data_IF_298797791840
#
_entry.id   IF_298797791840
#
_cell.length_a   1.000
_cell.length_b   1.000
_cell.length_c   1.000
_cell.angle_alpha   90.00
_cell.angle_beta   90.00
_cell.angle_gamma   90.00
#
_symmetry.space_group_name_H-M   'P 1'
#
loop_
_entity.id
_entity.type
_entity.pdbx_description
1 polymer ?
#
# COMPACT_ATOMS: atom_id res chain seq x y z
N UNK A 1 31.38 -52.68 59.73
CA UNK A 1 31.52 -51.15 59.59
C UNK A 1 32.02 -50.77 58.45
N UNK A 2 30.84 -50.87 57.44
CA UNK A 2 31.06 -50.02 55.84
C UNK A 2 30.58 -48.87 55.86
N UNK A 3 31.66 -47.67 55.52
CA UNK A 3 31.50 -45.96 55.53
C UNK A 3 30.71 -46.00 54.30
N UNK A 4 29.81 -45.47 54.03
CA UNK A 4 28.78 -45.43 52.34
C UNK A 4 28.86 -43.54 52.43
N UNK A 5 29.93 -43.32 51.20
CA UNK A 5 30.50 -42.12 50.77
C UNK A 5 29.03 -41.52 49.98
N UNK A 6 28.35 -40.59 50.30
CA UNK A 6 27.25 -39.73 49.54
C UNK A 6 28.16 -38.91 48.74
N UNK A 7 27.86 -39.22 47.03
CA UNK A 7 28.35 -38.33 46.27
C UNK A 7 27.12 -37.50 46.06
N UNK A 8 27.48 -35.76 46.21
CA UNK A 8 26.72 -35.00 46.27
C UNK A 8 26.94 -35.08 44.02
N UNK A 9 25.98 -34.97 43.76
CA UNK A 9 26.11 -34.39 42.52
C UNK A 9 25.24 -33.00 41.97
N UNK A 10 26.04 -31.83 41.91
CA UNK A 10 25.49 -30.81 41.45
C UNK A 10 24.44 -30.60 40.14
N UNK A 11 23.36 -30.00 40.12
CA UNK A 11 22.64 -29.68 39.17
C UNK A 11 22.92 -28.22 39.16
N UNK A 12 23.45 -28.18 37.71
CA UNK A 12 23.44 -26.92 37.15
C UNK A 12 21.80 -26.09 36.53
N UNK A 13 21.35 -25.56 37.19
CA UNK A 13 19.80 -25.05 36.17
C UNK A 13 20.48 -24.45 35.47
N UNK A 14 19.82 -24.01 34.05
CA UNK A 14 19.97 -23.81 33.19
C UNK A 14 19.58 -21.97 33.18
N UNK A 15 20.45 -21.01 32.47
CA UNK A 15 19.93 -19.77 32.67
C UNK A 15 18.43 -19.15 32.09
N UNK A 16 17.99 -18.86 33.19
CA UNK A 16 16.16 -18.13 32.81
C UNK A 16 15.77 -17.32 31.43
N UNK A 17 15.10 -17.53 30.63
CA UNK A 17 14.76 -16.89 29.17
C UNK A 17 13.85 -15.88 29.91
N UNK A 18 14.64 -14.81 30.82
CA UNK A 18 13.37 -13.74 31.64
C UNK A 18 14.26 -12.71 30.57
N UNK A 19 15.70 -12.99 30.22
CA UNK A 19 16.77 -11.48 29.27
C UNK A 19 16.62 -11.60 28.02
N UNK A 20 16.22 -11.82 27.23
CA UNK A 20 15.74 -11.74 25.59
C UNK A 20 14.93 -11.19 25.36
N UNK A 21 13.85 -10.52 26.33
CA UNK A 21 12.68 -9.08 25.91
C UNK A 21 13.08 -7.94 26.22
N UNK A 22 14.28 -7.77 26.07
CA UNK A 22 14.25 -6.21 26.59
C UNK A 22 15.21 -5.36 25.62
N UNK A 23 15.26 -5.78 24.23
CA UNK A 23 16.10 -5.27 23.17
C UNK A 23 15.19 -5.03 21.92
N UNK A 24 13.83 -4.88 22.12
CA UNK A 24 12.95 -4.36 20.73
C UNK A 24 11.97 -3.31 20.80
N UNK A 25 12.75 -2.00 21.26
CA UNK A 25 12.21 -0.78 21.55
C UNK A 25 12.98 0.25 21.10
N UNK A 26 13.06 1.05 19.89
CA UNK A 26 13.51 2.03 19.38
C UNK A 26 14.23 2.06 18.04
N UNK A 27 13.22 1.43 17.10
CA UNK A 27 12.74 1.35 15.82
C UNK A 27 12.23 3.00 15.81
N UNK A 28 12.45 3.72 15.85
CA UNK A 28 12.26 5.04 14.93
C UNK A 28 11.66 4.51 13.56
N UNK A 29 11.29 4.21 13.19
CA UNK A 29 10.56 4.42 11.40
C UNK A 29 10.69 5.76 10.87
N UNK A 30 12.26 5.90 10.38
CA UNK A 30 12.85 6.81 9.64
C UNK A 30 12.26 6.71 8.38
N UNK A 31 11.43 7.09 8.02
CA UNK A 31 10.70 7.18 7.02
C UNK A 31 11.79 7.96 5.94
N UNK A 32 12.13 7.39 4.68
CA UNK A 32 13.07 7.82 3.72
C UNK A 32 12.92 9.50 3.78
N UNK A 33 13.68 10.12 3.77
CA UNK A 33 13.73 11.47 3.70
C UNK A 33 13.02 12.24 2.11
N UNK A 34 13.40 11.39 1.21
CA UNK A 34 13.72 10.75 -0.29
C UNK A 34 12.45 10.72 -1.27
N UNK A 35 11.96 11.05 -1.93
CA UNK A 35 10.73 9.96 -2.88
C UNK A 35 11.32 9.08 -2.76
N UNK A 36 11.08 8.05 -3.08
CA UNK A 36 10.90 6.53 -3.10
C UNK A 36 10.77 6.30 -5.01
N UNK A 37 11.66 6.06 -6.15
CA UNK A 37 10.94 4.91 -6.97
C UNK A 37 10.47 3.93 -6.68
N UNK A 38 8.98 3.75 -6.68
CA UNK A 38 7.74 2.61 -6.49
C UNK A 38 8.29 1.78 -7.89
N UNK A 39 8.28 0.44 -7.74
CA UNK A 39 8.24 -0.38 -9.26
C UNK A 39 7.51 -1.32 -8.95
N UNK A 40 6.64 -1.16 -9.62
CA UNK A 40 5.58 -2.94 -9.25
C UNK A 40 4.73 -2.99 -11.08
N UNK A 41 4.80 -5.04 -10.35
CA UNK A 41 3.89 -5.27 -11.91
C UNK A 41 2.72 -5.21 -11.21
N UNK A 42 1.79 -4.88 -12.33
CA UNK A 42 0.47 -4.85 -12.38
C UNK A 42 -0.08 -5.63 -13.39
N UNK A 43 -1.00 -6.42 -12.94
CA UNK A 43 -2.41 -7.10 -14.24
C UNK A 43 -3.42 -7.67 -13.80
N UNK A 44 -3.99 -6.99 -14.65
CA UNK A 44 -5.85 -6.98 -14.88
C UNK A 44 -6.32 -8.00 -14.84
N UNK A 45 -7.20 -8.66 -14.10
CA UNK A 45 -7.80 -9.91 -14.30
C UNK A 45 -9.47 -9.36 -14.66
N UNK A 46 -10.30 -9.70 -15.57
CA UNK A 46 -11.12 -9.98 -16.86
C UNK A 46 -12.55 -9.64 -15.67
N UNK A 47 -12.92 -10.26 -14.61
CA UNK A 47 -13.97 -10.29 -13.76
C UNK A 47 -13.63 -11.07 -12.09
N UNK A 48 -15.01 -10.72 -11.95
CA UNK A 48 -14.65 -11.54 -10.48
C UNK A 48 -14.28 -13.13 -10.31
N UNK A 49 -14.96 -13.67 -10.58
CA UNK A 49 -15.02 -15.11 -11.14
C UNK A 49 -13.04 -16.08 -11.40
N UNK A 50 -12.27 -15.15 -12.02
CA UNK A 50 -11.12 -14.85 -12.46
C UNK A 50 -9.94 -14.43 -10.80
N UNK A 51 -10.69 -13.45 -9.99
CA UNK A 51 -10.19 -12.78 -8.98
C UNK A 51 -10.46 -13.64 -8.17
N UNK A 52 -11.75 -14.61 -7.80
CA UNK A 52 -12.14 -15.44 -6.68
C UNK A 52 -11.09 -16.88 -6.98
N UNK A 53 -10.73 -17.37 -8.17
CA UNK A 53 -9.94 -18.49 -8.94
C UNK A 53 -8.50 -18.14 -8.04
N UNK A 54 -8.31 -16.63 -8.77
CA UNK A 54 -6.67 -16.68 -7.82
C UNK A 54 -6.37 -16.84 -6.67
N UNK A 55 -7.94 -15.82 -5.76
CA UNK A 55 -7.46 -15.85 -4.60
C UNK A 55 -7.88 -17.01 -3.96
N UNK A 56 -8.61 -17.88 -4.60
CA UNK A 56 -8.70 -19.38 -3.73
C UNK A 56 -7.06 -20.37 -4.23
N UNK A 57 -6.57 -20.36 -5.17
CA UNK A 57 -5.28 -20.65 -5.46
C UNK A 57 -4.02 -19.71 -4.54
N UNK A 58 -4.07 -18.87 -3.96
CA UNK A 58 -3.52 -18.24 -3.20
C UNK A 58 -3.93 -18.57 -1.73
N UNK A 59 -4.82 -19.12 -1.48
CA UNK A 59 -5.64 -19.20 0.05
C UNK A 59 -4.66 -19.70 1.18
N UNK A 60 -3.41 -20.51 0.49
CA UNK A 60 -2.54 -21.06 1.60
C UNK A 60 -1.20 -19.91 2.07
N UNK A 61 -1.01 -19.39 1.05
CA UNK A 61 -0.01 -17.64 1.48
C UNK A 61 -0.75 -17.00 1.96
N UNK A 62 -2.27 -16.48 1.90
CA UNK A 62 -2.83 -15.30 2.58
C UNK A 62 -2.14 -15.17 4.15
N UNK A 63 -1.73 -13.89 3.83
CA UNK A 63 -1.20 -12.95 5.11
C UNK A 63 -2.34 -11.95 5.57
N UNK A 64 -2.88 -11.11 4.92
CA UNK A 64 -3.91 -10.12 5.52
C UNK A 64 -4.91 -9.97 4.63
N UNK A 65 -6.25 -8.93 4.78
CA UNK A 65 -6.86 -8.57 3.83
C UNK A 65 -7.03 -7.15 5.06
N UNK A 66 -7.15 -5.97 3.83
CA UNK A 66 -7.08 -4.53 3.89
C UNK A 66 -8.33 -4.02 3.26
N UNK A 67 -8.84 -3.40 4.02
CA UNK A 67 -10.27 -2.66 3.25
C UNK A 67 -9.17 -0.97 3.33
N UNK A 68 -9.42 -0.83 2.36
CA UNK A 68 -8.75 0.89 1.80
C UNK A 68 -9.85 1.71 1.17
N UNK A 69 -9.88 2.89 2.17
CA UNK A 69 -10.67 4.01 1.50
C UNK A 69 -9.41 4.74 1.04
N UNK A 70 -9.52 5.26 -0.68
CA UNK A 70 -9.25 5.94 -1.07
C UNK A 70 -9.33 7.20 -1.39
N UNK A 71 -8.98 8.58 -0.62
CA UNK A 71 -9.33 10.36 -0.88
C UNK A 71 -8.52 10.61 -2.15
N UNK A 72 -8.88 11.38 -2.73
CA UNK A 72 -7.69 12.34 -3.20
C UNK A 72 -8.16 13.16 -3.67
N UNK A 73 -6.99 14.42 -3.63
CA UNK A 73 -7.52 16.05 -3.67
C UNK A 73 -6.05 16.22 -4.88
N UNK A 74 -6.63 17.71 -5.11
CA UNK A 74 -5.77 18.28 -6.19
C UNK A 74 -6.29 19.87 -5.84
N UNK A 75 -4.86 20.82 -6.38
CA UNK A 75 -5.45 22.35 -6.52
C UNK A 75 -6.33 23.05 -7.27
N UNK A 76 -7.36 23.54 -6.56
CA UNK A 76 -8.43 24.41 -7.19
C UNK A 76 -8.59 24.90 -8.93
N UNK A 77 -6.96 24.51 -9.57
CA UNK A 77 -6.95 24.91 -10.40
C UNK A 77 -5.83 23.71 -11.18
N UNK A 78 -6.59 22.12 -10.94
CA UNK A 78 -6.24 21.49 -11.06
C UNK A 78 -4.24 21.27 -11.85
N UNK A 79 -3.51 21.49 -10.80
CA UNK A 79 -2.11 21.80 -10.26
C UNK A 79 -1.50 20.27 -10.55
N UNK A 80 -1.49 19.41 -9.36
CA UNK A 80 -1.51 17.75 -9.41
C UNK A 80 -1.93 17.19 -10.45
N UNK A 81 -3.06 17.22 -11.05
CA UNK A 81 -3.19 16.85 -12.03
C UNK A 81 -2.64 16.96 -13.02
N UNK A 82 -2.75 18.56 -13.90
CA UNK A 82 -1.38 18.75 -14.86
C UNK A 82 -0.27 18.48 -14.85
N UNK A 83 0.21 18.37 -13.77
CA UNK A 83 1.61 18.00 -13.24
C UNK A 83 1.99 16.15 -13.38
N UNK A 84 0.57 15.73 -13.62
CA UNK A 84 0.62 14.37 -13.64
C UNK A 84 0.91 13.39 -12.07
N UNK A 85 0.89 14.39 -10.96
CA UNK A 85 0.56 13.87 -10.08
C UNK A 85 -0.70 13.32 -8.68
N UNK A 86 -0.67 12.57 -8.40
CA UNK A 86 -1.81 12.60 -7.07
C UNK A 86 -1.42 12.57 -5.26
N UNK A 87 -2.15 13.22 -4.65
CA UNK A 87 -2.55 13.58 -3.41
C UNK A 87 -3.45 12.84 -2.89
N UNK A 88 -3.22 11.65 -2.06
CA UNK A 88 -3.86 10.93 -1.62
C UNK A 88 -4.15 10.83 -0.55
N UNK A 89 -5.24 10.43 0.51
CA UNK A 89 -5.57 9.87 1.91
C UNK A 89 -5.97 8.88 1.56
N UNK A 90 -5.29 8.18 2.29
CA UNK A 90 -5.97 6.17 2.47
C UNK A 90 -6.27 5.89 4.05
N UNK A 91 -7.53 5.67 3.87
CA UNK A 91 -7.82 5.14 5.02
C UNK A 91 -7.80 3.02 5.18
N UNK A 92 -7.30 3.03 6.33
CA UNK A 92 -7.44 1.22 6.49
C UNK A 92 -8.36 0.68 7.61
N UNK A 93 -8.80 0.38 7.36
CA UNK A 93 -9.88 -0.25 8.54
C UNK A 93 -11.28 -0.13 8.92
N UNK A 94 -11.66 -0.64 9.72
CA UNK A 94 -13.33 0.10 9.93
C UNK A 94 -12.93 0.96 11.57
N UNK A 95 -14.26 1.91 11.51
CA UNK A 95 -14.11 2.33 12.29
C UNK A 95 -13.50 2.72 13.64
N UNK A 96 -12.87 1.77 14.70
CA UNK A 96 -12.00 1.63 15.55
C UNK A 96 -10.73 2.09 15.96
N UNK A 97 -9.60 1.31 14.78
CA UNK A 97 -8.35 1.38 14.39
C UNK A 97 -7.93 2.00 13.35
N UNK A 98 -8.36 2.60 12.81
CA UNK A 98 -8.03 3.51 11.50
C UNK A 98 -6.87 4.31 11.47
N UNK A 99 -6.24 3.44 10.79
CA UNK A 99 -5.24 4.09 10.53
C UNK A 99 -4.69 5.09 8.74
N UNK A 100 -4.23 6.14 9.24
CA UNK A 100 -4.92 7.14 7.51
C UNK A 100 -3.10 7.23 7.12
N UNK A 101 -2.96 7.07 5.94
CA UNK A 101 -1.76 7.45 5.78
C UNK A 101 -1.80 8.78 3.99
N UNK A 102 -1.46 9.58 4.41
CA UNK A 102 -1.00 10.33 3.14
C UNK A 102 -0.49 10.32 2.40
N UNK A 103 -0.21 10.18 0.84
CA UNK A 103 0.88 10.12 -0.16
C UNK A 103 0.53 10.97 -1.39
N UNK A 104 2.17 11.43 -1.61
CA UNK A 104 2.20 12.00 -3.16
C UNK A 104 2.50 10.70 -4.17
N UNK A 105 1.74 10.54 -5.15
CA UNK A 105 2.51 10.17 -6.69
C UNK A 105 2.61 10.95 -7.39
N UNK A 106 3.96 10.84 -8.19
CA UNK A 106 4.17 11.61 -9.25
C UNK A 106 5.25 11.34 -10.62
N UNK A 107 5.02 11.70 -11.59
CA UNK A 107 5.75 11.33 -12.76
C UNK A 107 5.42 9.70 -13.33
N UNK A 108 3.89 9.25 -12.85
CA UNK A 108 4.12 7.82 -13.52
C UNK A 108 4.41 7.31 -14.77
N UNK A 109 4.52 6.34 -14.76
CA UNK A 109 5.01 5.58 -16.28
C UNK A 109 4.61 4.07 -15.97
N UNK A 110 3.53 3.68 -17.15
CA UNK A 110 3.29 2.23 -17.40
C UNK A 110 3.27 1.68 -18.58
N UNK A 111 4.14 0.59 -18.11
CA UNK A 111 4.44 0.13 -20.00
C UNK A 111 4.03 -1.62 -19.89
N UNK A 112 3.93 -1.91 -20.43
CA UNK A 112 3.15 -4.04 -20.48
C UNK A 112 3.38 -4.18 -19.02
N UNK A 113 2.75 -4.08 -18.43
CA UNK A 113 1.98 -4.31 -16.77
C UNK A 113 3.10 -4.28 -16.19
N UNK A 114 4.24 -3.08 -16.58
CA UNK A 114 4.99 -2.73 -15.20
C UNK A 114 4.82 -0.47 -14.76
N UNK A 115 4.81 -0.58 -13.88
CA UNK A 115 4.27 0.58 -13.32
C UNK A 115 5.85 1.30 -12.49
N UNK A 116 5.93 2.44 -12.95
CA UNK A 116 7.19 2.94 -11.90
C UNK A 116 6.68 4.52 -11.80
N UNK A 117 6.53 4.92 -10.49
CA UNK A 117 5.96 6.04 -9.99
C UNK A 117 6.98 7.04 -8.88
N UNK A 118 7.31 7.74 -8.86
CA UNK A 118 7.75 8.78 -7.44
C UNK A 118 7.03 8.73 -6.69
N UNK A 119 6.95 8.02 -5.51
CA UNK A 119 6.17 7.81 -4.27
C UNK A 119 7.05 8.29 -2.63
N UNK A 120 5.58 9.31 -2.47
CA UNK A 120 6.64 9.57 -0.73
C UNK A 120 5.22 9.53 0.36
N UNK A 121 5.20 8.75 0.98
CA UNK A 121 4.22 8.32 2.57
C UNK A 121 4.43 8.78 3.53
N UNK A 122 3.34 9.64 4.25
CA UNK A 122 3.76 9.86 5.81
C UNK A 122 2.20 9.30 6.43
N UNK A 123 2.25 9.05 7.76
CA UNK A 123 1.31 9.15 8.61
C UNK A 123 0.64 10.17 8.99
N UNK A 124 -0.73 10.04 9.36
CA UNK A 124 -1.56 11.23 9.50
C UNK A 124 -2.28 10.99 10.12
N UNK A 125 -3.03 11.62 11.48
CA UNK A 125 -4.17 11.37 12.60
C UNK A 125 -5.42 10.98 11.81
N UNK A 126 -6.08 10.03 12.21
CA UNK A 126 -6.94 9.81 11.31
C UNK A 126 -8.07 10.39 11.16
N UNK A 127 -8.34 11.43 12.72
CA UNK A 127 -9.65 12.00 12.59
C UNK A 127 -9.22 12.94 12.11
N UNK A 128 -7.87 13.69 11.94
CA UNK A 128 -7.35 15.27 11.29
C UNK A 128 -7.72 14.94 9.57
N UNK A 129 -7.52 13.89 9.49
CA UNK A 129 -7.60 13.47 7.85
C UNK A 129 -9.52 12.82 7.39
N UNK A 130 -9.77 12.53 8.45
CA UNK A 130 -11.42 12.73 7.87
C UNK A 130 -11.56 14.33 8.35
N UNK A 131 -11.85 15.02 9.11
CA UNK A 131 -11.60 16.89 8.65
C UNK A 131 -11.53 17.44 7.44
N UNK A 132 -9.99 16.73 7.32
CA UNK A 132 -9.87 17.03 5.99
C UNK A 132 -10.74 16.95 4.61
N UNK A 133 -11.17 15.81 4.49
CA UNK A 133 -12.32 15.34 3.65
C UNK A 133 -13.29 16.28 3.23
N UNK A 134 -13.69 16.70 4.14
CA UNK A 134 -15.14 17.31 4.43
C UNK A 134 -14.71 19.42 3.97
N UNK A 135 -13.23 19.95 4.96
CA UNK A 135 -12.67 21.02 4.77
C UNK A 135 -11.18 20.70 4.06
N UNK A 136 -10.74 20.66 2.45
CA UNK A 136 -9.41 20.22 2.35
C UNK A 136 -8.67 21.37 2.24
N UNK A 137 -8.78 22.46 2.70
CA UNK A 137 -8.20 23.58 2.64
C UNK A 137 -7.01 23.37 3.90
N UNK A 138 -7.95 22.23 5.53
CA UNK A 138 -7.08 21.81 6.31
C UNK A 138 -5.47 20.80 6.00
N UNK A 139 -5.45 20.80 5.13
CA UNK A 139 -4.49 19.89 4.96
C UNK A 139 -3.61 20.98 4.80
N UNK A 140 -3.47 21.93 4.28
CA UNK A 140 -2.28 22.78 3.79
C UNK A 140 -1.71 23.70 5.08
N UNK A 141 -2.27 23.24 6.18
CA UNK A 141 -2.34 23.73 7.92
C UNK A 141 -1.09 22.73 8.65
N UNK A 142 -1.20 21.69 8.29
CA UNK A 142 -0.12 20.80 8.68
C UNK A 142 1.26 21.26 8.16
N UNK A 143 1.92 21.87 8.95
CA UNK A 143 3.69 22.22 7.97
C UNK A 143 4.36 21.65 8.63
N UNK A 144 4.37 20.25 9.59
CA UNK A 144 4.83 19.04 9.53
C UNK A 144 4.71 17.91 8.55
N UNK A 145 4.08 18.66 7.65
CA UNK A 145 4.50 17.14 6.79
C UNK A 145 5.07 17.74 5.25
N UNK A 146 6.37 16.85 5.33
CA UNK A 146 7.04 17.01 4.22
C UNK A 146 6.08 17.07 2.57
N UNK A 147 5.51 15.99 2.92
CA UNK A 147 4.39 15.80 1.30
C UNK A 147 3.50 17.32 0.93
N UNK A 148 3.00 17.62 2.00
CA UNK A 148 2.30 18.98 2.08
C UNK A 148 3.32 20.61 1.83
N UNK A 149 3.98 20.26 2.13
CA UNK A 149 5.27 20.95 2.08
C UNK A 149 5.74 21.07 0.62
N UNK A 150 5.95 19.91 -0.01
CA UNK A 150 6.57 19.71 -1.38
C UNK A 150 4.93 19.82 -2.30
N UNK A 151 3.88 19.96 -1.89
CA UNK A 151 2.74 20.12 -2.55
C UNK A 151 2.56 22.15 -2.61
N UNK A 152 2.65 22.57 -1.51
CA UNK A 152 3.17 23.88 -2.17
C UNK A 152 4.26 24.60 -2.43
N UNK A 153 5.18 23.85 -2.64
CA UNK A 153 6.10 24.36 -3.20
C UNK A 153 6.72 24.22 -4.76
N UNK A 154 6.26 22.66 -4.90
CA UNK A 154 6.24 22.14 -6.16
C UNK A 154 5.30 22.50 -7.25
N UNK A 155 3.99 22.36 -6.99
CA UNK A 155 3.38 22.46 -7.44
C UNK A 155 2.18 23.78 -7.51
N UNK A 156 2.86 24.79 -6.77
CA UNK A 156 1.93 26.18 -6.58
C UNK A 156 1.00 26.11 -6.07
N UNK A 157 0.74 25.16 -4.89
CA UNK A 157 -0.73 25.09 -4.45
C UNK A 157 -0.73 25.96 -3.24
N UNK A 158 -1.16 27.52 -3.30
CA UNK A 158 -1.01 28.31 -1.86
C UNK A 158 -2.60 28.85 -1.94
N UNK A 159 -2.74 30.15 -1.90
CA UNK A 159 -3.93 30.84 -1.67
C UNK A 159 -5.53 30.12 -2.52
N UNK A 160 -5.45 29.71 -3.11
CA UNK A 160 -6.53 29.04 -4.08
C UNK A 160 -6.95 27.35 -3.18
N UNK A 161 -6.22 26.87 -2.76
CA UNK A 161 -6.71 25.97 -1.64
C UNK A 161 -6.10 24.06 -2.21
N UNK A 162 -6.67 23.10 -1.53
CA UNK A 162 -7.00 21.94 -2.15
C UNK A 162 -8.44 21.90 -2.14
N UNK A 163 -9.19 20.89 -3.05
CA UNK A 163 -10.33 20.63 -3.53
C UNK A 163 -10.13 19.27 -3.16
N UNK A 164 -11.41 18.28 -2.83
CA UNK A 164 -11.52 17.12 -2.85
C UNK A 164 -12.24 16.89 -3.78
N UNK A 165 -11.73 15.63 -4.46
CA UNK A 165 -11.86 14.97 -5.84
C UNK A 165 -13.20 14.04 -5.69
N UNK A 166 -13.41 13.43 -4.45
CA UNK A 166 -13.66 12.12 -3.83
C UNK A 166 -12.72 10.73 -4.35
N UNK A 167 -13.34 9.71 -4.30
CA UNK A 167 -11.72 8.68 -4.45
C UNK A 167 -13.26 7.38 -4.62
N UNK A 168 -12.35 6.42 -4.09
CA UNK A 168 -12.76 4.95 -4.42
C UNK A 168 -12.52 3.80 -3.04
N UNK A 169 -13.72 3.07 -2.88
CA UNK A 169 -12.58 1.88 -1.59
C UNK A 169 -11.85 0.43 -2.59
N UNK A 170 -11.15 -0.12 -2.21
CA UNK A 170 -10.16 -0.92 -2.30
C UNK A 170 -10.27 -2.14 -1.08
N UNK A 171 -10.48 -3.00 -1.53
CA UNK A 171 -9.92 -4.87 -0.80
C UNK A 171 -8.91 -4.94 -0.98
N UNK A 172 -8.58 -5.33 -0.65
CA UNK A 172 -6.76 -5.86 -0.69
C UNK A 172 -6.24 -7.26 0.17
N UNK A 173 -6.26 -8.23 -1.14
CA UNK A 173 -5.72 -9.40 0.11
C UNK A 173 -3.99 -9.55 0.05
N UNK A 174 -3.79 -9.79 0.69
CA UNK A 174 -1.97 -9.90 0.86
C UNK A 174 -2.06 -11.28 0.63
N UNK A 175 -0.78 -11.73 0.25
CA UNK A 175 -0.10 -13.42 0.05
C UNK A 175 1.38 -12.86 0.00
N UNK A 176 2.03 -13.94 0.63
CA UNK A 176 3.31 -14.24 0.44
C UNK A 176 3.78 -15.60 -0.12
N UNK A 177 3.85 -15.68 -1.26
CA UNK A 177 4.09 -16.37 -2.31
C UNK A 177 5.47 -16.51 -2.86
N UNK A 178 6.21 -17.73 -3.33
CA UNK A 178 7.17 -17.51 -3.64
C UNK A 178 8.29 -16.52 -2.82
N UNK A 179 8.33 -15.85 -1.93
CA UNK A 179 9.37 -14.95 -1.13
C UNK A 179 9.00 -13.78 -2.10
N UNK A 180 7.46 -13.88 -2.61
CA UNK A 180 7.03 -12.39 -3.17
C UNK A 180 5.70 -12.07 -2.17
N UNK A 181 5.51 -10.31 -1.85
CA UNK A 181 4.64 -9.96 -1.26
C UNK A 181 3.20 -9.87 -2.53
N UNK A 182 2.61 -10.73 -2.72
CA UNK A 182 1.66 -10.47 -4.01
C UNK A 182 0.42 -9.36 -3.49
N UNK A 183 -0.07 -8.76 -4.10
CA UNK A 183 -1.23 -7.60 -3.42
C UNK A 183 -2.61 -8.32 -4.40
N UNK A 184 -3.59 -8.72 -3.91
CA UNK A 184 -4.33 -9.08 -4.95
C UNK A 184 -5.69 -8.04 -4.81
N UNK A 185 -6.16 -7.16 -5.36
CA UNK A 185 -7.06 -5.77 -5.73
C UNK A 185 -8.28 -6.18 -5.98
N UNK A 186 -9.43 -5.53 -4.91
CA UNK A 186 -10.60 -5.42 -5.70
C UNK A 186 -11.24 -4.07 -5.27
N UNK A 187 -11.41 -3.58 -6.20
CA UNK A 187 -11.37 -1.75 -6.58
C UNK A 187 -12.66 -1.72 -6.94
N UNK A 188 -13.89 -0.41 -5.55
CA UNK A 188 -15.10 -0.11 -6.18
C UNK A 188 -14.93 1.09 -6.42
N UNK A 189 -15.40 1.47 -7.51
CA UNK A 189 -15.80 2.80 -8.05
C UNK A 189 -17.33 2.68 -8.04
N UNK A 190 -18.15 4.02 -7.88
CA UNK A 190 -19.19 4.34 -8.31
C UNK A 190 -20.18 3.33 -9.94
N UNK A 191 -18.83 3.67 -10.45
CA UNK A 191 -19.57 2.90 -11.83
C UNK A 191 -19.08 1.65 -12.19
N UNK A 192 -18.58 1.10 -10.99
CA UNK A 192 -18.15 -0.27 -11.23
C UNK A 192 -17.20 -1.32 -10.69
N UNK A 193 -16.75 -2.36 -10.42
CA UNK A 193 -15.45 -2.78 -10.21
C UNK A 193 -14.64 -3.60 -11.23
N UNK A 194 -13.50 -3.12 -10.52
CA UNK A 194 -11.69 -3.22 -11.41
C UNK A 194 -11.11 -4.28 -10.82
N UNK A 195 -10.31 -5.46 -10.94
CA UNK A 195 -10.41 -6.59 -10.39
C UNK A 195 -7.88 -6.57 -11.19
N UNK A 196 -7.51 -6.52 -9.66
CA UNK A 196 -5.50 -6.65 -10.30
C UNK A 196 -4.92 -7.74 -9.34
N UNK A 197 -3.91 -8.09 -9.77
CA UNK A 197 -2.66 -8.31 -8.77
C UNK A 197 -1.69 -7.64 -9.29
N UNK A 198 -0.92 -6.89 -8.17
CA UNK A 198 -0.03 -6.32 -8.19
C UNK A 198 1.21 -6.86 -7.16
N UNK A 199 2.24 -6.66 -7.19
CA UNK A 199 3.83 -7.07 -6.80
C UNK A 199 4.28 -5.69 -7.01
N UNK A 200 4.99 -5.04 -5.83
CA UNK A 200 6.17 -4.32 -6.04
C UNK A 200 8.03 -4.87 -6.06
N UNK A 201 8.50 -4.95 -6.93
CA UNK A 201 10.05 -5.59 -6.69
C UNK A 201 10.98 -4.86 -7.18
N UNK A 202 12.05 -5.24 -7.34
CA UNK A 202 13.18 -4.65 -7.53
C UNK A 202 13.92 -5.17 -8.76
N UNK A 203 12.95 -6.31 -9.09
CA UNK A 203 13.14 -7.34 -10.49
C UNK A 203 11.64 -7.39 -11.16
N UNK A 204 10.85 -6.79 -11.79
CA UNK A 204 9.88 -6.33 -12.16
C UNK A 204 9.96 -7.36 -13.52
N UNK A 205 10.45 -7.89 -13.96
CA UNK A 205 10.76 -8.48 -15.68
C UNK A 205 10.12 -9.73 -14.95
N UNK A 206 11.47 -10.29 -14.14
CA UNK A 206 11.27 -11.69 -13.70
C UNK A 206 10.02 -12.19 -12.96
N UNK A 207 9.27 -10.84 -11.83
CA UNK A 207 8.15 -11.54 -11.46
C UNK A 207 7.20 -10.87 -12.68
N UNK A 208 6.91 -10.40 -13.25
CA UNK A 208 6.30 -10.41 -14.54
C UNK A 208 5.81 -11.74 -15.00
N UNK A 209 7.46 -12.05 -15.63
CA UNK A 209 7.41 -13.39 -16.40
C UNK A 209 6.72 -14.56 -15.08
N UNK A 210 7.11 -14.69 -14.08
CA UNK A 210 6.54 -15.26 -13.01
C UNK A 210 5.55 -15.39 -12.65
N UNK A 211 4.45 -14.49 -12.78
CA UNK A 211 3.00 -14.13 -12.65
C UNK A 211 2.34 -14.41 -13.74
N UNK A 212 3.01 -14.21 -15.15
CA UNK A 212 2.40 -14.79 -16.43
C UNK A 212 2.29 -16.04 -15.93
N UNK A 213 3.51 -16.54 -15.96
CA UNK A 213 3.39 -18.19 -16.10
C UNK A 213 2.53 -18.70 -15.06
N UNK A 214 2.30 -18.50 -13.63
CA UNK A 214 1.53 -18.99 -12.71
C UNK A 214 -0.33 -18.80 -13.15
N UNK A 215 -0.53 -17.77 -13.77
CA UNK A 215 -1.87 -17.39 -14.59
C UNK A 215 -2.01 -18.23 -15.28
N UNK A 216 -1.14 -18.45 -16.71
CA UNK A 216 -1.45 -19.03 -17.83
C UNK A 216 -1.95 -20.68 -17.21
N UNK A 217 -0.48 -21.60 -16.35
CA UNK A 217 -1.03 -22.50 -16.26
C UNK A 217 -2.19 -22.79 -15.36
N UNK A 218 -2.89 -21.82 -14.41
CA UNK A 218 -3.91 -21.50 -14.06
C UNK A 218 -4.94 -21.43 -15.12
N UNK A 219 -4.99 -21.42 -15.83
CA UNK A 219 -6.26 -20.98 -16.91
C UNK A 219 -6.75 -20.16 -16.42
N UNK A 220 -5.86 -18.61 -16.29
CA UNK A 220 -6.65 -17.30 -15.47
C UNK A 220 -6.28 -16.75 -16.80
N UNK A 221 -7.19 -15.65 -17.46
CA UNK A 221 -6.80 -14.44 -18.70
C UNK A 221 -6.58 -13.76 -17.74
N UNK A 222 -5.56 -12.80 -18.15
CA UNK A 222 -5.44 -11.31 -17.27
C UNK A 222 -5.00 -10.14 -18.96
N UNK A 223 -4.77 -9.32 -18.44
CA UNK A 223 -4.16 -7.97 -19.37
C UNK A 223 -3.12 -7.43 -18.59
N UNK A 224 -2.13 -6.49 -19.30
CA UNK A 224 -1.56 -5.54 -19.02
C UNK A 224 -2.31 -4.36 -18.47
N UNK A 225 -2.02 -3.86 -16.94
CA UNK A 225 -2.68 -2.73 -16.65
C UNK A 225 -1.75 -1.35 -16.99
N UNK A 226 -2.41 -0.59 -18.11
CA UNK A 226 -1.93 0.82 -18.92
C UNK A 226 -2.54 1.69 -18.14
N UNK A 227 -3.02 1.77 -17.24
CA UNK A 227 -3.97 3.28 -16.31
C UNK A 227 -3.69 2.52 -14.95
N UNK A 228 -3.81 3.34 -13.80
CA UNK A 228 -3.31 3.40 -12.65
C UNK A 228 -4.91 3.63 -12.43
N UNK A 229 -5.28 3.17 -11.02
CA UNK A 229 -6.07 3.10 -10.46
C UNK A 229 -7.19 4.46 -10.13
N UNK A 230 -6.39 5.43 -9.80
CA UNK A 230 -6.69 7.13 -9.71
C UNK A 230 -7.29 7.41 -11.71
N UNK A 231 -6.28 6.93 -12.70
CA UNK A 231 -6.65 7.38 -13.92
C UNK A 231 -7.90 6.88 -13.78
N UNK A 232 -8.06 5.58 -13.86
CA UNK A 232 -9.57 5.17 -14.11
C UNK A 232 -10.45 5.73 -12.91
N UNK A 233 -10.19 6.04 -12.05
CA UNK A 233 -11.40 6.94 -11.00
C UNK A 233 -11.42 7.98 -11.67
N UNK A 234 -10.72 9.00 -12.37
CA UNK A 234 -10.65 10.30 -12.73
C UNK A 234 -11.46 10.14 -14.76
N UNK A 235 -11.52 8.77 -14.82
CA UNK A 235 -12.21 8.85 -16.44
C UNK A 235 -13.53 8.41 -16.19
N UNK A 236 -13.98 7.98 -15.50
CA UNK A 236 -15.38 7.72 -14.95
C UNK A 236 -15.98 6.31 -15.22
N UNK A 237 -15.19 5.99 -15.59
CA UNK A 237 -15.30 4.99 -16.54
C UNK A 237 -14.59 3.09 -16.52
N UNK A 238 -14.74 1.99 -16.78
CA UNK A 238 -13.59 0.72 -16.37
C UNK A 238 -12.56 0.99 -17.61
N UNK A 239 -11.47 0.20 -17.92
CA UNK A 239 -11.35 -0.05 -19.11
C UNK A 239 -11.56 -1.13 -19.92
#
# INVERSE_FOLDING_TARGET
MQRTIAKHTSITQPPSLLRLLRRHSKDHNHLPTTPTMEVEVKLRLPDAASHQKLSHLLSPFHTQTLLQENVFFDGAAAQLSSALAALRLRFYGGAVDSRCIISLKAKPAIAAGISRVEEEEEPIDPSFARACVAEPWRLLSLDSSRILTRVREEFGIGNKGLVCLGGFKNVRSVYDWEGLKLELDETHYDFGTSYEIECESSEPDRVKKLLEEFLIENEISYSYSEVSKFAIFRSGKLP
#
